data_IF_468664865618
#
_entry.id   IF_468664865618
#
_cell.length_a   1.000
_cell.length_b   1.000
_cell.length_c   1.000
_cell.angle_alpha   90.00
_cell.angle_beta   90.00
_cell.angle_gamma   90.00
#
_symmetry.space_group_name_H-M   'P 1'
#
loop_
_entity.id
_entity.type
_entity.pdbx_description
1 polymer ?
#
# COMPACT_ATOMS: atom_id res chain seq x y z
N UNK A 1 10.71 -14.11 -4.13
CA UNK A 1 9.10 -13.70 -4.19
C UNK A 1 8.60 -14.36 -2.78
N UNK A 2 7.79 -14.04 -2.28
CA UNK A 2 7.16 -14.44 -1.15
C UNK A 2 5.80 -13.81 -0.84
N UNK A 3 4.93 -14.70 -1.77
CA UNK A 3 3.18 -14.91 -1.61
C UNK A 3 2.86 -15.68 -0.90
N UNK A 4 3.22 -14.47 0.75
CA UNK A 4 2.41 -14.88 1.80
C UNK A 4 0.88 -14.80 1.96
N UNK A 5 0.42 -15.37 1.95
CA UNK A 5 -0.78 -15.84 2.74
C UNK A 5 -1.56 -14.57 3.30
N UNK A 6 -2.00 -13.59 2.20
CA UNK A 6 -2.50 -12.38 2.62
C UNK A 6 -4.49 -13.00 3.21
N UNK A 7 -4.68 -13.86 3.34
CA UNK A 7 -6.03 -14.61 3.64
C UNK A 7 -6.17 -14.53 5.21
N UNK A 8 -5.47 -14.20 5.98
CA UNK A 8 -5.49 -13.85 7.56
C UNK A 8 -5.09 -12.24 8.37
N UNK A 9 -4.82 -11.05 7.00
CA UNK A 9 -4.67 -10.34 7.97
C UNK A 9 -5.87 -9.25 7.73
N UNK A 10 -6.14 -8.84 9.31
CA UNK A 10 -7.63 -8.23 9.77
C UNK A 10 -7.39 -6.73 8.79
N UNK A 11 -8.08 -6.11 8.79
CA UNK A 11 -8.41 -4.99 8.20
C UNK A 11 -7.53 -3.84 8.81
N UNK A 12 -7.65 -3.65 9.97
CA UNK A 12 -6.51 -2.79 10.82
C UNK A 12 -5.07 -3.04 10.44
N UNK A 13 -4.93 -4.52 9.99
CA UNK A 13 -3.64 -4.16 10.08
C UNK A 13 -2.83 -3.52 9.09
N UNK A 14 -3.86 -4.06 7.53
CA UNK A 14 -3.37 -3.65 6.11
C UNK A 14 -3.63 -2.17 6.41
N UNK A 15 -4.84 -1.59 6.87
CA UNK A 15 -4.42 0.08 7.16
C UNK A 15 -3.50 0.51 7.70
N UNK A 16 -2.67 -0.09 8.46
CA UNK A 16 -1.76 0.63 9.20
C UNK A 16 -0.62 0.22 8.39
N UNK A 17 -0.17 -0.79 7.91
CA UNK A 17 0.80 -1.07 6.87
C UNK A 17 0.87 0.03 5.63
N UNK A 18 -0.68 0.21 4.80
CA UNK A 18 -0.18 1.07 4.01
C UNK A 18 -0.15 2.87 4.61
N UNK A 19 -0.69 2.99 5.55
CA UNK A 19 -0.15 4.18 6.19
C UNK A 19 0.98 4.24 6.53
N UNK A 20 1.98 3.24 6.92
CA UNK A 20 3.49 3.10 7.55
C UNK A 20 4.24 3.30 6.16
N UNK A 21 3.61 2.95 5.31
CA UNK A 21 4.27 2.40 3.27
C UNK A 21 3.99 4.03 3.15
N UNK A 22 3.16 5.03 3.19
CA UNK A 22 2.70 5.99 2.70
C UNK A 22 3.12 7.24 3.59
N UNK A 23 3.84 7.22 4.85
CA UNK A 23 4.41 7.56 5.65
C UNK A 23 6.08 7.83 5.10
N UNK A 24 6.55 6.67 4.78
CA UNK A 24 8.07 7.05 4.40
C UNK A 24 7.83 7.36 2.63
N UNK A 25 6.88 7.12 2.00
CA UNK A 25 6.75 7.55 0.51
C UNK A 25 7.68 8.82 0.80
N UNK A 26 8.93 9.16 0.02
CA UNK A 26 9.40 10.74 0.20
C UNK A 26 9.63 10.76 -1.82
N UNK A 27 9.80 12.24 -1.97
CA UNK A 27 10.16 12.31 -3.68
C UNK A 27 11.23 12.09 -3.42
N UNK A 28 11.79 11.23 -4.15
CA UNK A 28 13.57 11.15 -4.36
C UNK A 28 13.88 11.92 -5.57
N UNK A 29 14.33 12.94 -5.94
CA UNK A 29 14.32 13.65 -7.14
C UNK A 29 15.18 13.12 -8.20
N UNK A 30 16.39 11.87 -7.71
CA UNK A 30 17.44 11.51 -8.30
C UNK A 30 16.37 9.93 -8.74
N UNK A 31 15.44 9.38 -8.33
CA UNK A 31 14.89 8.97 -9.14
C UNK A 31 13.14 9.16 -8.98
N UNK A 32 12.15 10.16 -9.61
CA UNK A 32 11.02 10.43 -9.52
C UNK A 32 9.92 9.17 -9.95
N UNK A 33 10.39 8.64 -10.93
CA UNK A 33 9.62 7.51 -11.37
C UNK A 33 9.13 6.23 -10.46
N UNK A 34 10.25 5.94 -9.55
CA UNK A 34 10.37 4.73 -8.07
C UNK A 34 9.32 5.77 -7.48
N UNK A 35 8.73 6.80 -7.00
CA UNK A 35 7.90 7.21 -6.46
C UNK A 35 6.86 7.23 -6.64
N UNK A 36 6.59 7.57 -8.29
CA UNK A 36 4.99 7.44 -9.21
C UNK A 36 4.71 6.12 -8.61
N UNK A 37 5.83 5.14 -8.95
CA UNK A 37 5.19 3.63 -9.36
C UNK A 37 5.15 3.40 -7.42
N UNK A 38 5.61 3.36 -6.70
CA UNK A 38 5.24 3.10 -4.70
C UNK A 38 4.23 4.15 -5.13
N UNK A 39 3.67 5.75 -5.06
CA UNK A 39 2.25 6.18 -5.47
C UNK A 39 1.39 4.88 -5.76
N UNK A 40 1.71 4.55 -6.90
CA UNK A 40 0.05 4.11 -8.10
C UNK A 40 -0.24 2.30 -7.01
N UNK A 41 0.91 2.04 -6.54
CA UNK A 41 0.86 0.62 -5.89
C UNK A 41 -0.27 0.99 -4.71
N UNK A 42 0.45 1.89 -3.77
CA UNK A 42 -0.09 2.20 -2.88
C UNK A 42 -1.90 2.73 -2.26
N UNK A 43 -2.08 3.50 -4.08
CA UNK A 43 -3.34 3.54 -4.42
C UNK A 43 -4.33 2.50 -4.44
N UNK A 44 -3.71 2.00 -5.58
CA UNK A 44 -4.18 0.19 -5.62
C UNK A 44 -4.45 -0.57 -4.64
N UNK A 45 -3.85 -0.90 -3.64
CA UNK A 45 -3.91 -1.62 -2.20
C UNK A 45 -4.93 -0.82 -1.63
N UNK A 46 -4.76 0.99 -1.45
CA UNK A 46 -5.93 1.52 -0.32
C UNK A 46 -7.55 1.70 -1.41
N UNK A 47 -7.46 1.21 -2.58
CA UNK A 47 -8.73 1.17 -3.36
C UNK A 47 -9.34 -0.18 -3.15
N UNK A 48 -7.93 -1.55 -3.07
CA UNK A 48 -8.94 -2.81 -2.79
C UNK A 48 -9.22 -3.25 -1.54
N UNK A 49 -8.71 -2.78 -0.60
CA UNK A 49 -8.96 -2.58 1.11
C UNK A 49 -10.33 -1.39 1.34
N UNK A 50 -10.28 -0.27 0.83
CA UNK A 50 -11.46 0.21 0.90
C UNK A 50 -12.76 -0.68 0.37
N UNK A 51 -12.30 -1.11 -1.08
CA UNK A 51 -13.65 -2.19 -1.15
C UNK A 51 -14.27 -2.85 -0.48
N UNK A 52 -12.96 -3.93 -0.30
CA UNK A 52 -13.09 -5.31 1.39
C UNK A 52 -13.85 -4.54 2.59
N UNK A 53 -13.97 -3.47 2.73
CA UNK A 53 -14.47 -2.71 3.62
C UNK A 53 -15.93 -2.62 3.81
N UNK A 54 -16.42 -2.41 2.91
CA UNK A 54 -17.60 -1.93 2.35
C UNK A 54 -18.89 -2.97 1.57
N UNK A 55 -17.91 -3.85 1.17
CA UNK A 55 -18.64 -5.42 1.26
C UNK A 55 -18.83 -6.22 2.85
#
# INVERSE_FOLDING_TARGET
MNDGDQSGQHPPDRIREIADRLGRLRPDWRNPERFFENRSDLEHDLRRLAKEIDE
#
